data_IF_565689341666
#
_entry.id   IF_565689341666
#
_cell.length_a   1.000
_cell.length_b   1.000
_cell.length_c   1.000
_cell.angle_alpha   90.00
_cell.angle_beta   90.00
_cell.angle_gamma   90.00
#
_symmetry.space_group_name_H-M   'P 1'
#
loop_
_entity.id
_entity.type
_entity.pdbx_description
1 polymer ?
#
# COMPACT_ATOMS: atom_id res chain seq x y z
N UNK A 1 -37.53 14.68 75.77
CA UNK A 1 -36.46 15.21 75.88
C UNK A 1 -35.41 15.76 75.32
N UNK A 2 -35.37 17.06 74.79
CA UNK A 2 -33.81 17.76 74.29
C UNK A 2 -32.68 16.98 74.07
N UNK A 3 -32.17 17.32 73.13
CA UNK A 3 -31.22 18.55 72.82
C UNK A 3 -31.16 18.18 71.34
N UNK A 4 -30.36 19.34 69.79
CA UNK A 4 -29.67 20.48 69.76
C UNK A 4 -29.42 20.69 68.45
N UNK A 5 -29.69 21.30 67.78
CA UNK A 5 -29.38 22.10 66.51
C UNK A 5 -27.81 22.37 66.29
N UNK A 6 -26.95 21.50 64.95
CA UNK A 6 -26.45 22.78 64.44
C UNK A 6 -26.35 22.88 63.04
N UNK A 7 -26.22 23.29 61.86
CA UNK A 7 -25.56 22.96 60.13
C UNK A 7 -24.61 23.66 60.35
N UNK A 8 -23.55 23.30 59.89
CA UNK A 8 -22.03 23.81 59.49
C UNK A 8 -22.11 23.68 58.01
N UNK A 9 -21.77 24.84 58.01
CA UNK A 9 -21.68 25.66 56.11
C UNK A 9 -19.69 25.11 55.77
N UNK A 10 -19.83 24.55 54.51
CA UNK A 10 -18.42 24.70 54.34
C UNK A 10 -17.76 25.64 53.33
N UNK A 11 -17.07 26.62 53.80
CA UNK A 11 -16.79 27.94 52.62
C UNK A 11 -15.32 27.43 51.74
N UNK A 12 -15.70 27.61 50.91
CA UNK A 12 -15.02 28.10 49.54
C UNK A 12 -13.37 28.43 50.05
N UNK A 13 -12.23 27.79 49.24
CA UNK A 13 -11.00 27.66 49.67
C UNK A 13 -10.49 28.88 48.50
N UNK A 14 -9.49 29.81 48.78
CA UNK A 14 -9.09 30.89 47.60
C UNK A 14 -7.61 30.60 47.25
N UNK A 15 -7.84 30.62 45.61
CA UNK A 15 -6.72 30.29 44.94
C UNK A 15 -5.33 31.10 45.83
N UNK A 16 -4.06 30.80 45.33
CA UNK A 16 -2.92 31.91 45.80
C UNK A 16 -2.38 32.97 44.56
N UNK A 17 -1.78 33.94 44.98
CA UNK A 17 -1.92 34.93 44.19
C UNK A 17 -0.65 34.78 43.14
N UNK A 18 -0.50 35.62 41.62
CA UNK A 18 0.46 35.92 41.00
C UNK A 18 1.03 36.88 41.81
N UNK A 19 2.69 36.61 41.24
CA UNK A 19 3.85 37.22 41.83
C UNK A 19 4.54 37.66 40.46
N UNK A 20 5.09 38.59 39.84
CA UNK A 20 5.82 38.89 38.93
C UNK A 20 7.70 39.28 39.18
N UNK A 21 8.40 38.81 38.36
CA UNK A 21 10.05 39.57 38.28
C UNK A 21 10.96 37.80 38.64
N UNK A 22 11.08 37.04 37.46
CA UNK A 22 12.42 37.36 36.88
C UNK A 22 12.77 36.93 35.64
N UNK A 23 13.99 37.66 34.78
CA UNK A 23 13.67 37.15 34.00
C UNK A 23 15.07 36.16 34.17
N UNK A 24 15.24 35.15 33.86
CA UNK A 24 17.08 33.90 33.75
C UNK A 24 16.93 34.10 32.05
N UNK A 25 18.91 33.81 31.71
CA UNK A 25 19.11 34.19 30.46
C UNK A 25 19.13 33.44 29.82
N UNK A 26 19.00 34.00 28.41
CA UNK A 26 19.76 33.21 27.27
C UNK A 26 21.15 32.37 27.45
N UNK A 27 21.05 31.49 27.33
CA UNK A 27 22.67 30.43 26.81
C UNK A 27 22.91 30.57 25.74
N UNK A 28 23.67 31.52 25.46
CA UNK A 28 23.66 31.50 23.29
C UNK A 28 25.01 30.07 23.55
N UNK A 29 24.72 29.55 22.74
CA UNK A 29 25.49 28.31 21.79
C UNK A 29 26.16 29.37 20.98
N UNK A 30 27.78 29.44 21.03
CA UNK A 30 28.72 29.95 20.35
C UNK A 30 29.41 28.77 19.69
N UNK A 31 29.19 29.32 18.70
CA UNK A 31 30.76 27.80 17.11
C UNK A 31 31.97 28.77 17.36
N UNK A 32 32.50 27.87 17.50
CA UNK A 32 34.42 28.98 17.67
C UNK A 32 34.64 28.76 15.75
N UNK A 33 34.90 29.82 15.98
CA UNK A 33 36.03 30.01 14.74
C UNK A 33 37.15 30.70 15.02
N UNK A 34 37.90 30.24 14.44
CA UNK A 34 39.81 31.34 14.21
C UNK A 34 40.66 29.44 14.68
N UNK A 35 41.77 29.89 13.71
CA UNK A 35 42.43 31.03 13.09
C UNK A 35 43.10 31.26 11.63
N UNK A 36 43.25 32.22 11.35
CA UNK A 36 44.37 32.84 10.02
C UNK A 36 45.59 32.27 10.48
N UNK A 37 46.03 32.26 9.04
CA UNK A 37 47.26 32.47 8.85
C UNK A 37 48.80 31.28 8.96
N UNK A 38 49.72 31.53 7.75
CA UNK A 38 50.10 32.04 6.52
C UNK A 38 51.00 31.22 5.94
N UNK A 39 51.21 31.21 4.90
CA UNK A 39 52.24 31.32 3.65
C UNK A 39 52.01 30.77 2.15
N UNK A 40 51.90 32.01 1.36
CA UNK A 40 51.42 31.69 -0.02
C UNK A 40 52.68 32.51 -0.72
N UNK A 41 53.96 31.86 -1.22
CA UNK A 41 54.84 32.64 -2.32
C UNK A 41 54.16 32.51 -3.52
N UNK A 42 54.57 33.72 -4.62
CA UNK A 42 53.92 33.46 -5.58
C UNK A 42 54.59 33.60 -7.19
N UNK A 43 53.60 33.58 -7.82
CA UNK A 43 54.35 33.74 -9.52
C UNK A 43 54.48 32.54 -10.41
N UNK A 44 54.25 32.14 -11.53
CA UNK A 44 54.71 32.43 -13.17
C UNK A 44 53.68 32.41 -13.84
N UNK A 45 53.00 33.39 -14.25
CA UNK A 45 52.90 33.14 -15.53
C UNK A 45 53.14 32.41 -16.89
N UNK A 46 52.09 32.48 -17.88
CA UNK A 46 51.92 32.25 -18.96
C UNK A 46 51.23 31.59 -19.72
N UNK A 47 50.48 31.69 -20.71
CA UNK A 47 49.27 31.58 -21.61
C UNK A 47 49.28 31.04 -22.94
N UNK A 48 48.64 30.62 -23.52
CA UNK A 48 48.24 29.27 -24.22
C UNK A 48 48.77 28.98 -25.51
N UNK A 49 48.90 27.17 -26.01
CA UNK A 49 49.40 27.25 -27.26
C UNK A 49 48.86 25.59 -27.62
N UNK A 50 47.83 25.22 -28.41
CA UNK A 50 48.30 24.08 -29.60
C UNK A 50 47.56 23.01 -29.21
N UNK A 51 46.70 23.23 -30.74
CA UNK A 51 45.56 22.17 -31.14
C UNK A 51 46.68 20.80 -31.73
N UNK A 52 46.21 19.76 -31.40
CA UNK A 52 46.42 18.36 -32.50
C UNK A 52 45.86 17.64 -31.89
N UNK A 53 44.63 17.11 -32.56
CA UNK A 53 44.54 15.74 -32.83
C UNK A 53 45.12 15.54 -34.77
N UNK A 54 45.67 14.08 -35.05
CA UNK A 54 44.25 12.76 -34.59
C UNK A 54 44.97 11.29 -35.07
N UNK A 55 44.20 10.63 -34.81
CA UNK A 55 44.62 9.10 -35.14
C UNK A 55 44.70 8.25 -33.69
N UNK A 56 43.59 7.16 -34.10
CA UNK A 56 42.96 6.19 -34.88
C UNK A 56 43.05 4.74 -34.26
N UNK A 57 42.01 4.28 -34.27
CA UNK A 57 41.73 2.36 -34.45
C UNK A 57 39.98 2.48 -34.60
N UNK A 58 39.45 2.65 -35.79
CA UNK A 58 39.20 1.65 -36.77
C UNK A 58 37.73 1.02 -36.60
N UNK A 59 36.95 1.70 -37.02
CA UNK A 59 35.39 0.94 -37.32
C UNK A 59 35.41 -0.03 -38.49
N UNK A 60 34.95 -1.14 -38.37
CA UNK A 60 34.61 -1.74 -39.64
C UNK A 60 33.06 -1.61 -39.91
N UNK A 61 33.04 -0.94 -41.31
CA UNK A 61 31.75 -0.90 -41.70
C UNK A 61 31.46 -2.35 -42.66
N UNK A 62 30.40 -2.86 -42.77
CA UNK A 62 30.06 -3.84 -43.97
C UNK A 62 27.91 -3.47 -43.80
N UNK A 63 27.89 -2.89 -44.70
CA UNK A 63 26.30 -2.35 -45.08
C UNK A 63 25.33 -3.73 -44.98
N UNK A 64 24.30 -4.00 -44.70
CA UNK A 64 23.05 -2.96 -44.92
C UNK A 64 22.15 -3.43 -45.87
N UNK A 65 20.85 -3.89 -45.15
CA UNK A 65 19.73 -4.03 -45.95
C UNK A 65 18.29 -4.56 -44.73
N UNK A 66 16.93 -3.74 -45.48
CA UNK A 66 16.08 -2.90 -44.55
C UNK A 66 15.30 -4.74 -44.97
N UNK A 67 14.32 -4.87 -43.22
CA UNK A 67 13.17 -5.60 -43.35
C UNK A 67 12.24 -5.74 -42.48
N UNK A 68 11.42 -5.78 -42.16
CA UNK A 68 9.99 -5.26 -40.86
C UNK A 68 10.16 -6.35 -40.08
N UNK A 69 8.86 -6.51 -38.76
CA UNK A 69 8.91 -7.52 -37.99
C UNK A 69 7.84 -8.67 -38.22
N UNK A 70 8.50 -9.79 -37.82
CA UNK A 70 7.74 -10.89 -37.61
C UNK A 70 6.80 -11.37 -36.45
N UNK A 71 5.64 -11.50 -36.99
CA UNK A 71 4.65 -12.13 -36.10
C UNK A 71 4.64 -13.33 -35.96
N UNK A 72 4.78 -13.89 -34.77
CA UNK A 72 4.13 -15.18 -34.04
C UNK A 72 3.10 -16.25 -34.59
N UNK A 73 3.36 -17.14 -34.67
CA UNK A 73 2.43 -17.94 -35.54
C UNK A 73 0.79 -18.42 -34.87
N UNK A 74 0.34 -18.59 -35.68
CA UNK A 74 -1.68 -19.09 -35.67
C UNK A 74 -1.45 -21.10 -35.73
N UNK A 75 -2.08 -21.00 -34.33
CA UNK A 75 -2.75 -22.24 -34.42
C UNK A 75 -3.92 -22.61 -34.99
N UNK A 76 -4.13 -24.01 -35.57
CA UNK A 76 -5.23 -24.65 -36.71
C UNK A 76 -6.51 -24.93 -35.75
N UNK A 77 -8.03 -24.37 -35.89
CA UNK A 77 -8.83 -25.40 -35.93
C UNK A 77 -9.57 -25.35 -36.85
N UNK A 78 -9.85 -27.11 -36.59
CA UNK A 78 -10.93 -27.37 -38.00
C UNK A 78 -12.30 -27.38 -37.51
N UNK A 79 -13.04 -27.43 -37.93
CA UNK A 79 -14.47 -27.62 -39.00
C UNK A 79 -15.26 -27.92 -40.14
N UNK A 80 -15.73 -28.75 -40.18
CA UNK A 80 -15.75 -29.24 -41.93
C UNK A 80 -16.90 -29.00 -42.48
N UNK A 81 -16.93 -28.39 -43.74
CA UNK A 81 -18.07 -27.45 -44.82
C UNK A 81 -18.58 -29.28 -45.15
N UNK A 82 -20.33 -29.17 -44.76
CA UNK A 82 -20.98 -29.89 -45.54
C UNK A 82 -21.95 -29.26 -46.58
N UNK A 83 -21.51 -30.08 -47.80
CA UNK A 83 -22.62 -29.54 -48.67
C UNK A 83 -24.43 -29.96 -49.22
N UNK A 84 -25.23 -28.67 -49.55
CA UNK A 84 -26.65 -29.15 -49.76
C UNK A 84 -26.86 -28.03 -50.50
N UNK A 85 -27.65 -28.75 -51.96
CA UNK A 85 -27.66 -28.32 -53.03
C UNK A 85 -29.12 -27.25 -52.92
N UNK A 86 -29.14 -26.35 -53.34
CA UNK A 86 -30.89 -25.30 -54.25
C UNK A 86 -31.45 -26.52 -54.68
N UNK A 87 -32.36 -25.96 -53.63
CA UNK A 87 -34.21 -26.46 -54.48
C UNK A 87 -34.77 -25.21 -54.39
N UNK A 88 -35.55 -25.05 -55.37
CA UNK A 88 -36.19 -24.00 -55.15
C UNK A 88 -37.76 -23.87 -54.61
N UNK A 89 -38.23 -23.44 -53.99
CA UNK A 89 -39.97 -23.43 -53.05
C UNK A 89 -40.71 -23.05 -54.02
N UNK A 90 -41.62 -23.64 -53.61
CA UNK A 90 -43.18 -24.70 -54.05
C UNK A 90 -43.97 -23.39 -53.29
N UNK A 91 -45.11 -22.38 -54.69
CA UNK A 91 -45.60 -21.86 -53.76
C UNK A 91 -47.69 -21.98 -53.46
N UNK A 92 -47.44 -23.60 -52.75
CA UNK A 92 -48.66 -23.67 -52.69
C UNK A 92 -49.09 -23.82 -50.74
N UNK A 93 -48.22 -23.31 -50.27
CA UNK A 93 -48.33 -22.77 -48.73
C UNK A 93 -49.00 -21.78 -47.71
N UNK A 94 -49.98 -22.33 -47.61
CA UNK A 94 -50.89 -20.79 -46.86
C UNK A 94 -50.25 -20.27 -45.92
N UNK A 95 -50.59 -18.74 -45.27
CA UNK A 95 -49.46 -18.27 -44.57
C UNK A 95 -50.10 -18.45 -43.00
N UNK A 96 -49.44 -18.49 -41.26
CA UNK A 96 -49.74 -18.70 -40.26
C UNK A 96 -50.45 -17.74 -40.08
N UNK A 97 -51.34 -17.72 -38.79
CA UNK A 97 -52.26 -16.43 -38.14
C UNK A 97 -51.35 -16.75 -37.33
N UNK A 98 -51.53 -14.75 -36.54
CA UNK A 98 -50.73 -14.39 -35.59
C UNK A 98 -51.01 -14.96 -34.09
N UNK A 99 -50.70 -15.66 -33.44
CA UNK A 99 -50.47 -16.27 -32.64
C UNK A 99 -49.68 -15.34 -31.23
N UNK A 100 -50.64 -15.19 -30.49
CA UNK A 100 -50.37 -14.24 -29.15
C UNK A 100 -49.07 -14.69 -28.48
N UNK A 101 -48.57 -13.77 -28.59
CA UNK A 101 -47.09 -14.27 -27.44
C UNK A 101 -47.47 -14.28 -26.03
N UNK A 102 -46.58 -15.76 -25.15
CA UNK A 102 -47.13 -15.81 -23.90
C UNK A 102 -45.95 -14.52 -23.30
N UNK A 103 -47.00 -14.09 -22.10
CA UNK A 103 -46.15 -13.16 -20.82
C UNK A 103 -44.61 -13.51 -20.85
N UNK A 104 -43.50 -12.93 -20.68
CA UNK A 104 -42.54 -12.96 -20.31
C UNK A 104 -42.73 -13.60 -18.43
N UNK A 105 -41.85 -14.10 -18.16
CA UNK A 105 -41.61 -14.73 -16.87
C UNK A 105 -40.76 -13.19 -16.08
N UNK A 106 -41.50 -13.47 -15.18
CA UNK A 106 -40.22 -11.96 -14.37
C UNK A 106 -38.88 -13.01 -14.23
N UNK A 107 -37.50 -12.17 -14.64
CA UNK A 107 -36.50 -12.61 -14.02
C UNK A 107 -36.12 -13.07 -12.74
N UNK A 108 -35.25 -14.11 -12.21
CA UNK A 108 -34.88 -14.68 -11.12
C UNK A 108 -34.20 -13.74 -9.97
N UNK A 109 -34.46 -13.55 -9.30
CA UNK A 109 -33.96 -12.22 -8.23
C UNK A 109 -32.60 -12.90 -7.88
N UNK A 110 -31.31 -12.25 -8.09
CA UNK A 110 -30.40 -12.91 -7.95
C UNK A 110 -30.33 -13.40 -6.05
N UNK A 111 -30.04 -14.69 -5.67
CA UNK A 111 -30.25 -15.31 -4.63
C UNK A 111 -29.06 -14.77 -3.71
N UNK A 112 -28.67 -14.28 -2.28
CA UNK A 112 -27.63 -14.13 -1.97
C UNK A 112 -26.25 -15.37 -1.73
N UNK A 113 -25.42 -14.81 -2.71
CA UNK A 113 -24.28 -15.66 -2.39
C UNK A 113 -23.35 -15.93 -1.00
N UNK A 114 -23.78 -17.09 -0.54
CA UNK A 114 -22.70 -17.59 0.88
C UNK A 114 -21.01 -17.33 0.36
N UNK A 115 -20.51 -16.60 0.59
CA UNK A 115 -19.36 -16.31 0.34
C UNK A 115 -18.60 -17.44 1.58
N UNK A 116 -18.32 -18.47 0.77
CA UNK A 116 -17.66 -19.78 2.07
C UNK A 116 -16.33 -19.40 1.86
N UNK A 117 -15.38 -19.12 3.10
CA UNK A 117 -14.04 -18.84 3.52
C UNK A 117 -13.36 -20.23 3.15
N UNK A 118 -12.47 -20.86 2.73
CA UNK A 118 -11.82 -21.88 2.55
C UNK A 118 -10.76 -21.80 4.05
N UNK A 119 -11.13 -23.33 4.79
CA UNK A 119 -10.07 -23.40 5.89
C UNK A 119 -8.80 -22.79 5.72
N UNK A 120 -8.11 -22.49 4.74
CA UNK A 120 -7.06 -21.78 4.61
C UNK A 120 -7.15 -20.40 4.80
N UNK A 121 -7.97 -19.98 3.99
CA UNK A 121 -8.21 -18.44 4.17
C UNK A 121 -8.35 -18.28 5.48
N UNK A 122 -9.18 -18.69 6.71
CA UNK A 122 -9.54 -18.66 7.89
C UNK A 122 -8.02 -18.42 8.64
N UNK A 123 -7.62 -19.45 7.79
CA UNK A 123 -6.57 -19.75 9.11
C UNK A 123 -5.34 -18.88 8.50
N UNK A 124 -5.13 -18.18 7.25
CA UNK A 124 -4.13 -17.58 6.98
C UNK A 124 -4.55 -15.57 7.59
N UNK A 125 -5.90 -15.56 7.59
CA UNK A 125 -6.33 -14.37 8.88
C UNK A 125 -6.43 -14.44 9.68
N UNK A 126 -6.29 -15.57 10.70
CA UNK A 126 -5.98 -15.76 12.09
C UNK A 126 -4.76 -15.68 11.95
N UNK A 127 -3.16 -15.94 11.63
CA UNK A 127 -2.05 -16.06 11.45
C UNK A 127 -1.12 -14.67 10.90
N UNK A 128 -2.44 -13.59 10.24
CA UNK A 128 -2.24 -12.58 10.25
C UNK A 128 -2.28 -11.42 11.24
N UNK A 129 -3.76 -11.84 12.33
CA UNK A 129 -4.06 -11.22 13.18
C UNK A 129 -3.39 -11.38 14.18
N UNK A 130 -2.12 -12.68 14.85
CA UNK A 130 -1.48 -12.92 15.72
C UNK A 130 -0.53 -12.11 15.82
N UNK A 131 0.21 -12.15 14.02
CA UNK A 131 1.34 -11.59 13.53
C UNK A 131 1.52 -9.87 14.08
N UNK A 132 0.26 -9.34 13.69
CA UNK A 132 -0.14 -7.83 14.38
C UNK A 132 -0.27 -7.70 15.17
N UNK A 133 -1.02 -8.56 16.03
CA UNK A 133 -1.55 -8.24 17.24
C UNK A 133 -0.09 -8.37 18.27
N UNK A 134 0.92 -9.27 18.02
CA UNK A 134 2.12 -9.48 18.18
C UNK A 134 2.25 -11.26 19.54
N UNK A 135 0.92 -11.83 19.11
CA UNK A 135 0.84 -13.24 19.26
C UNK A 135 1.89 -14.19 19.03
N UNK A 136 2.39 -13.60 17.51
CA UNK A 136 3.37 -14.80 16.92
C UNK A 136 4.44 -13.50 17.25
N UNK A 137 6.00 -14.23 17.79
CA UNK A 137 6.75 -12.89 18.21
C UNK A 137 7.74 -13.17 17.17
N UNK A 138 8.23 -11.83 17.17
CA UNK A 138 9.13 -11.62 16.24
C UNK A 138 10.39 -12.41 16.06
N UNK A 139 11.21 -13.48 15.28
CA UNK A 139 12.37 -13.93 15.82
C UNK A 139 12.07 -15.35 15.98
N UNK A 140 10.87 -15.03 17.04
CA UNK A 140 10.70 -16.98 16.93
C UNK A 140 10.40 -17.68 15.87
N UNK A 141 10.02 -19.31 16.10
CA UNK A 141 10.24 -19.96 15.23
C UNK A 141 8.81 -20.98 15.40
N UNK A 142 7.66 -20.91 14.43
CA UNK A 142 6.70 -21.70 14.80
C UNK A 142 6.64 -22.76 13.79
N UNK A 143 6.34 -24.14 14.23
CA UNK A 143 6.06 -25.29 13.59
C UNK A 143 4.29 -25.15 12.92
N UNK A 144 4.37 -25.99 11.45
CA UNK A 144 3.15 -25.84 11.23
C UNK A 144 2.07 -26.69 11.86
N UNK A 145 2.87 -28.19 12.64
CA UNK A 145 1.83 -29.24 13.54
C UNK A 145 1.39 -28.06 15.05
N UNK A 146 2.71 -27.70 15.88
CA UNK A 146 1.84 -26.69 16.99
C UNK A 146 0.93 -25.70 16.72
N UNK A 147 1.59 -25.21 15.34
CA UNK A 147 -0.37 -23.77 14.95
C UNK A 147 -1.11 -24.91 14.59
N UNK A 148 -1.06 -26.09 13.58
CA UNK A 148 -2.56 -26.54 13.72
C UNK A 148 -3.07 -26.98 14.66
N UNK A 149 -2.43 -27.17 16.03
CA UNK A 149 -3.20 -27.72 16.85
C UNK A 149 -3.29 -26.56 18.16
N UNK A 150 -3.04 -25.53 17.78
CA UNK A 150 -3.57 -24.14 18.32
C UNK A 150 -4.82 -23.65 17.75
N UNK A 151 -5.17 -23.72 16.12
CA UNK A 151 -6.51 -23.88 15.41
C UNK A 151 -7.25 -24.95 15.41
N UNK A 152 -6.85 -25.68 15.94
CA UNK A 152 -7.79 -27.01 15.98
C UNK A 152 -7.57 -27.40 14.44
N UNK A 153 -6.81 -27.40 13.63
CA UNK A 153 -6.74 -27.83 12.49
C UNK A 153 -5.36 -28.81 12.17
N UNK A 154 -5.28 -29.33 10.72
CA UNK A 154 -4.64 -30.18 10.39
C UNK A 154 -2.97 -29.20 10.09
N UNK A 155 -1.76 -29.95 10.19
CA UNK A 155 -0.46 -28.91 9.85
C UNK A 155 -0.41 -28.43 8.14
N UNK A 156 -1.48 -29.25 7.54
CA UNK A 156 -1.41 -28.80 5.87
C UNK A 156 -1.83 -27.65 5.79
N UNK A 157 -3.11 -27.20 5.70
CA UNK A 157 -3.77 -25.76 5.77
C UNK A 157 -2.88 -24.65 6.79
N UNK A 158 -2.18 -24.68 7.34
CA UNK A 158 -0.97 -24.00 8.67
C UNK A 158 0.03 -23.64 7.38
N UNK A 159 0.72 -25.15 6.96
CA UNK A 159 1.69 -24.96 6.04
C UNK A 159 1.30 -24.05 4.77
N UNK A 160 0.55 -24.39 4.37
CA UNK A 160 -0.10 -22.72 3.50
C UNK A 160 0.06 -22.25 3.23
N UNK A 161 -0.75 -21.73 4.46
CA UNK A 161 -0.75 -20.09 5.08
C UNK A 161 0.20 -20.15 5.59
N UNK A 162 1.29 -20.25 6.16
CA UNK A 162 2.39 -20.09 6.40
C UNK A 162 3.70 -19.99 5.20
N UNK A 163 3.23 -20.04 4.05
CA UNK A 163 4.00 -20.55 3.04
C UNK A 163 3.69 -19.22 2.13
N UNK A 164 1.93 -18.75 2.21
CA UNK A 164 2.04 -17.70 1.85
C UNK A 164 2.48 -16.40 2.64
N UNK A 165 2.74 -16.64 3.77
CA UNK A 165 2.96 -15.68 4.82
C UNK A 165 4.54 -15.71 4.31
N UNK A 166 5.50 -16.60 4.31
CA UNK A 166 7.12 -16.66 3.58
C UNK A 166 7.01 -15.48 2.17
N UNK A 167 6.26 -15.67 1.22
CA UNK A 167 6.42 -15.16 0.32
C UNK A 167 5.51 -13.70 0.62
N UNK A 168 4.92 -13.36 1.23
CA UNK A 168 4.60 -11.83 2.44
C UNK A 168 5.69 -11.23 2.52
N UNK A 169 6.74 -12.34 2.86
CA UNK A 169 7.78 -11.82 3.92
C UNK A 169 7.87 -11.07 5.60
N UNK A 170 6.66 -12.05 5.63
CA UNK A 170 5.84 -12.03 7.08
C UNK A 170 6.68 -12.91 8.17
N UNK A 171 7.42 -14.02 7.44
CA UNK A 171 7.70 -15.06 7.98
C UNK A 171 9.15 -15.80 6.79
N UNK A 172 9.90 -16.42 7.86
CA UNK A 172 11.53 -16.87 7.03
C UNK A 172 11.03 -18.37 7.06
N UNK A 173 11.58 -18.95 6.19
CA UNK A 173 11.50 -20.42 6.11
C UNK A 173 12.60 -21.13 6.91
N UNK A 174 12.58 -21.84 7.68
CA UNK A 174 13.60 -22.39 8.37
C UNK A 174 13.77 -23.66 8.75
N UNK A 175 14.48 -24.84 7.56
CA UNK A 175 14.50 -25.89 7.06
C UNK A 175 14.38 -26.89 8.31
N UNK A 176 13.47 -28.05 8.13
CA UNK A 176 12.97 -29.05 9.51
C UNK A 176 12.69 -28.40 10.89
N UNK A 177 12.55 -27.17 10.59
CA UNK A 177 12.03 -26.28 12.10
C UNK A 177 10.30 -25.64 12.08
N UNK A 178 9.99 -24.64 11.34
CA UNK A 178 8.95 -24.35 10.91
C UNK A 178 9.12 -22.87 10.07
N UNK A 179 8.72 -21.81 11.04
CA UNK A 179 8.84 -20.47 10.20
C UNK A 179 9.28 -19.39 11.19
N UNK A 180 10.21 -18.68 11.03
CA UNK A 180 10.82 -17.66 11.70
C UNK A 180 9.76 -16.03 11.61
N UNK A 181 9.38 -16.46 12.54
CA UNK A 181 8.61 -14.58 12.56
C UNK A 181 9.86 -13.34 12.20
N UNK A 182 9.21 -12.74 10.75
CA UNK A 182 10.26 -11.21 10.34
C UNK A 182 10.77 -10.84 11.43
N UNK A 183 11.49 -10.44 12.22
CA UNK A 183 12.30 -9.02 12.45
C UNK A 183 12.33 -8.01 12.38
N UNK A 184 11.90 -6.61 12.51
CA UNK A 184 12.24 -5.69 11.47
C UNK A 184 12.67 -4.38 12.58
N UNK A 185 13.92 -3.58 12.17
CA UNK A 185 14.28 -2.34 12.83
C UNK A 185 13.68 -1.31 12.56
N UNK A 186 13.47 -0.48 13.62
CA UNK A 186 13.12 1.07 13.11
C UNK A 186 13.47 1.93 11.85
N UNK A 187 14.96 1.35 11.64
CA UNK A 187 15.53 2.01 10.71
C UNK A 187 15.14 1.43 9.56
N UNK A 188 15.03 -0.13 9.18
CA UNK A 188 14.61 -0.83 8.20
C UNK A 188 13.69 -0.33 7.74
N UNK A 189 12.03 -0.20 8.60
CA UNK A 189 10.80 0.49 8.11
C UNK A 189 11.56 2.40 7.84
N UNK A 190 12.19 2.91 8.40
CA UNK A 190 12.33 4.23 7.60
C UNK A 190 13.18 4.19 6.47
N UNK A 191 13.88 3.15 6.33
CA UNK A 191 15.02 2.85 4.85
C UNK A 191 13.86 2.19 3.78
N UNK A 192 12.69 1.71 4.07
CA UNK A 192 11.30 1.49 3.05
C UNK A 192 10.80 2.51 2.65
N UNK A 193 10.59 3.26 3.97
CA UNK A 193 9.00 4.13 4.16
C UNK A 193 9.88 5.37 2.76
N UNK A 194 11.28 5.88 3.14
CA UNK A 194 12.02 6.48 1.93
C UNK A 194 11.99 6.53 0.69
N UNK A 195 12.28 4.28 0.69
CA UNK A 195 12.03 4.32 -0.61
C UNK A 195 10.75 4.32 -1.68
N UNK A 196 9.71 4.36 -0.32
CA UNK A 196 8.52 4.46 -1.26
C UNK A 196 7.79 5.75 -1.74
N UNK A 197 7.95 6.52 -0.61
CA UNK A 197 8.10 7.97 -1.13
C UNK A 197 9.36 8.74 -2.35
N UNK A 198 10.17 8.27 -2.51
CA UNK A 198 10.77 8.21 -3.90
C UNK A 198 10.08 8.12 -5.06
N UNK A 199 9.39 6.95 -5.07
CA UNK A 199 8.84 5.89 -6.13
C UNK A 199 7.08 6.11 -6.19
N UNK A 200 6.55 6.71 -5.00
CA UNK A 200 4.87 6.44 -4.87
C UNK A 200 5.18 7.85 -5.25
N UNK A 201 5.27 9.17 -4.47
CA UNK A 201 4.93 10.79 -4.54
C UNK A 201 5.02 11.11 -5.58
N UNK A 202 5.91 10.90 -6.64
CA UNK A 202 6.20 11.13 -8.24
C UNK A 202 4.96 10.84 -8.90
N UNK A 203 4.63 8.91 -8.89
CA UNK A 203 3.62 8.98 -9.39
C UNK A 203 2.36 9.88 -9.30
N UNK A 204 2.05 9.66 -7.83
CA UNK A 204 0.95 9.90 -7.21
C UNK A 204 0.80 11.72 -7.62
N UNK A 205 1.14 12.19 -7.62
CA UNK A 205 1.57 13.95 -8.21
C UNK A 205 1.37 13.62 -9.81
N UNK A 206 1.70 12.61 -10.37
CA UNK A 206 1.32 12.74 -11.89
C UNK A 206 -0.01 12.27 -11.86
N UNK A 207 -0.35 10.99 -11.64
CA UNK A 207 -1.69 10.64 -11.69
C UNK A 207 -2.84 11.56 -11.14
N UNK A 208 -2.47 12.55 -10.16
CA UNK A 208 -3.25 13.46 -9.67
C UNK A 208 -3.87 15.05 -10.90
N UNK A 209 -2.92 14.89 -11.64
CA UNK A 209 -3.05 15.75 -12.85
C UNK A 209 -3.45 15.15 -14.12
N UNK A 210 -3.49 13.79 -14.03
CA UNK A 210 -4.22 12.75 -15.58
C UNK A 210 -5.09 12.36 -14.86
N UNK A 211 -5.50 11.68 -14.26
CA UNK A 211 -6.99 10.59 -13.75
C UNK A 211 -8.21 11.51 -13.76
N UNK A 212 -9.49 11.60 -14.38
CA UNK A 212 -10.12 12.31 -14.43
C UNK A 212 -11.14 12.10 -13.03
N UNK A 213 -11.89 13.04 -12.38
CA UNK A 213 -12.16 13.16 -10.59
C UNK A 213 -13.27 11.63 -10.99
N UNK A 214 -14.31 11.45 -11.43
CA UNK A 214 -14.72 10.19 -11.63
C UNK A 214 -14.30 8.60 -11.19
N UNK A 215 -13.02 8.40 -11.47
CA UNK A 215 -11.92 7.71 -11.19
C UNK A 215 -11.58 7.14 -9.81
N UNK A 216 -11.35 8.48 -9.75
CA UNK A 216 -10.67 8.81 -7.71
C UNK A 216 -12.17 8.03 -7.01
N UNK A 217 -13.21 8.17 -7.38
CA UNK A 217 -14.74 8.01 -6.22
C UNK A 217 -14.79 7.02 -6.34
N UNK A 218 -14.44 6.14 -7.44
CA UNK A 218 -14.73 4.72 -7.57
C UNK A 218 -13.51 4.38 -6.71
N UNK A 219 -12.68 4.64 -5.71
CA UNK A 219 -12.14 3.87 -5.28
C UNK A 219 -12.32 4.21 -3.55
N UNK A 220 -13.38 5.39 -3.54
CA UNK A 220 -13.93 6.07 -1.96
C UNK A 220 -14.22 4.28 -0.95
N UNK A 221 -14.85 3.18 -1.68
CA UNK A 221 -15.33 2.00 -1.00
C UNK A 221 -13.53 1.57 -0.05
N UNK A 222 -12.25 1.34 -0.54
CA UNK A 222 -11.33 1.19 -0.54
C UNK A 222 -10.71 1.75 0.92
N UNK A 223 -10.62 3.32 0.95
CA UNK A 223 -10.34 3.83 2.12
C UNK A 223 -11.50 4.11 3.25
N UNK A 224 -12.84 3.79 3.00
CA UNK A 224 -13.65 3.45 3.87
C UNK A 224 -13.39 2.05 4.92
N UNK A 225 -13.05 1.28 4.26
CA UNK A 225 -12.81 0.09 4.37
C UNK A 225 -11.63 0.40 5.55
N UNK A 226 -10.63 1.34 5.01
CA UNK A 226 -9.53 1.45 5.98
C UNK A 226 -9.49 1.97 7.26
N UNK A 227 -10.63 2.47 7.10
CA UNK A 227 -11.42 3.53 8.31
C UNK A 227 -12.18 2.61 8.88
N UNK A 228 -13.21 2.08 8.51
CA UNK A 228 -13.97 0.82 9.25
C UNK A 228 -13.08 -0.21 9.60
N UNK A 229 -11.58 -0.83 9.32
CA UNK A 229 -10.86 -1.56 10.37
C UNK A 229 -10.26 -0.34 11.62
N UNK A 230 -9.57 0.36 10.73
CA UNK A 230 -8.95 1.31 12.29
C UNK A 230 -9.96 2.03 12.97
N UNK A 231 -11.30 2.18 13.10
CA UNK A 231 -12.34 2.58 13.99
C UNK A 231 -12.34 1.24 14.93
N UNK A 232 -11.99 0.24 14.63
CA UNK A 232 -12.40 -1.31 15.18
C UNK A 232 -10.92 -1.74 15.72
N UNK A 233 -10.11 -1.02 15.65
CA UNK A 233 -8.55 -1.29 16.34
C UNK A 233 -8.28 -2.91 15.16
N UNK A 234 -8.58 -3.26 14.42
CA UNK A 234 -8.26 -4.48 14.03
C UNK A 234 -7.05 -3.94 12.45
N UNK A 235 -5.64 -4.19 13.10
CA UNK A 235 -5.05 -3.85 12.35
C UNK A 235 -4.47 -4.95 11.28
N UNK A 236 -4.53 -6.20 11.53
CA UNK A 236 -4.64 -6.98 10.55
C UNK A 236 -5.40 -6.88 9.30
N UNK A 237 -6.94 -6.33 9.55
CA UNK A 237 -7.88 -5.85 8.70
C UNK A 237 -7.12 -4.20 7.80
N UNK A 238 -6.85 -3.73 9.17
CA UNK A 238 -6.26 -2.39 8.37
C UNK A 238 -5.21 -2.44 7.65
N UNK A 239 -4.31 -3.31 7.84
CA UNK A 239 -2.82 -3.30 6.72
C UNK A 239 -3.67 -3.83 5.28
N UNK A 240 -4.18 -5.11 5.71
CA UNK A 240 -4.67 -5.40 4.11
C UNK A 240 -5.62 -4.50 3.67
N UNK A 241 -6.26 -4.01 4.17
CA UNK A 241 -6.95 -2.58 3.30
C UNK A 241 -6.29 -1.43 3.30
N UNK A 242 -5.88 -1.15 3.44
CA UNK A 242 -4.19 0.12 3.51
C UNK A 242 -3.50 -0.35 2.08
N UNK A 243 -3.22 -1.87 2.25
CA UNK A 243 -2.20 -2.10 0.83
C UNK A 243 -3.09 -1.50 -0.23
N UNK A 244 -4.59 -2.59 0.16
CA UNK A 244 -5.03 -2.59 -1.19
C UNK A 244 -6.02 -1.33 -1.94
N UNK A 245 -6.20 -0.26 -0.67
CA UNK A 245 -5.76 1.32 -1.45
C UNK A 245 -5.09 1.57 -2.41
N UNK A 246 -3.71 1.17 -1.73
CA UNK A 246 -2.40 2.06 -1.85
C UNK A 246 -2.17 1.17 -3.47
N UNK A 247 -2.52 -0.27 -3.51
CA UNK A 247 -2.85 -0.53 -4.77
C UNK A 247 -3.62 -0.49 -5.85
N UNK A 248 -4.49 -0.17 -5.44
CA UNK A 248 -5.43 0.46 -6.47
C UNK A 248 -5.42 1.80 -7.03
N UNK A 249 -5.00 2.76 -5.92
CA UNK A 249 -4.61 4.12 -6.83
C UNK A 249 -3.07 4.15 -7.05
N UNK A 250 -2.46 3.30 -7.46
CA UNK A 250 -1.05 2.83 -8.25
C UNK A 250 -1.39 2.36 -9.40
N UNK A 251 -2.00 1.24 -9.61
CA UNK A 251 -2.67 0.72 -10.76
C UNK A 251 -3.37 1.65 -11.75
N UNK A 252 -3.68 2.64 -11.37
CA UNK A 252 -4.28 3.81 -12.28
C UNK A 252 -3.28 4.25 -13.36
N UNK A 253 -1.79 4.04 -12.48
CA UNK A 253 -0.86 4.36 -13.94
C UNK A 253 -0.51 3.51 -15.08
N UNK A 254 -1.20 2.10 -14.75
CA UNK A 254 -0.90 1.24 -15.90
C UNK A 254 0.20 0.50 -16.04
N UNK A 255 1.00 0.76 -14.79
CA UNK A 255 2.44 -0.25 -14.87
C UNK A 255 2.75 -0.95 -13.50
N UNK A 256 2.42 -2.51 -14.53
CA UNK A 256 3.01 -3.36 -14.00
C UNK A 256 3.99 -3.67 -12.75
N UNK A 257 4.83 -3.09 -13.17
CA UNK A 257 6.36 -3.00 -12.74
C UNK A 257 6.21 -2.59 -11.45
N UNK A 258 6.02 -0.89 -11.62
CA UNK A 258 5.58 -0.32 -10.31
C UNK A 258 4.65 -0.50 -9.66
N UNK A 259 4.19 -0.97 -10.16
CA UNK A 259 2.73 -2.08 -9.15
C UNK A 259 3.29 -2.97 -8.54
N UNK A 260 4.11 -3.69 -8.62
CA UNK A 260 4.55 -5.15 -8.15
C UNK A 260 5.82 -4.38 -7.35
N UNK A 261 6.43 -3.49 -7.44
CA UNK A 261 7.85 -2.75 -6.39
C UNK A 261 7.04 -2.05 -5.49
N UNK A 262 5.95 -1.75 -5.52
CA UNK A 262 5.32 -0.68 -4.51
C UNK A 262 4.60 -1.60 -3.56
N UNK A 263 3.78 -2.51 -4.29
CA UNK A 263 3.33 -3.61 -3.59
C UNK A 263 4.05 -4.49 -2.68
N UNK A 264 5.08 -4.65 -3.06
CA UNK A 264 5.66 -5.86 -2.39
C UNK A 264 6.90 -4.39 -1.20
N UNK A 265 6.96 -3.23 -1.44
CA UNK A 265 7.81 -2.49 -0.54
C UNK A 265 6.71 -2.25 0.81
N UNK A 266 5.16 -2.09 0.57
CA UNK A 266 4.23 -1.32 1.19
C UNK A 266 4.54 -2.65 2.23
N UNK A 267 4.01 -4.15 1.51
CA UNK A 267 3.66 -5.30 2.59
C UNK A 267 4.87 -5.40 3.56
N UNK A 268 6.17 -5.21 2.75
CA UNK A 268 7.49 -5.11 3.63
C UNK A 268 7.39 -4.63 4.95
N UNK A 269 6.60 -3.54 4.68
CA UNK A 269 6.66 -2.01 5.59
C UNK A 269 5.60 -2.19 7.05
N UNK A 270 4.61 -3.05 6.50
CA UNK A 270 3.74 -3.23 7.75
C UNK A 270 3.65 -4.65 8.87
N UNK A 271 4.96 -4.96 8.52
CA UNK A 271 5.27 -5.86 9.58
C UNK A 271 5.90 -5.27 10.74
N UNK A 272 5.43 -6.05 11.85
CA UNK A 272 5.64 -5.09 13.08
C UNK A 272 7.35 -5.09 13.82
N UNK A 273 7.24 -4.28 14.14
CA UNK A 273 8.88 -3.87 14.80
C UNK A 273 9.33 -4.73 15.92
N UNK A 274 10.60 -4.97 16.19
CA UNK A 274 10.84 -5.75 17.23
C UNK A 274 10.54 -4.47 18.85
N UNK A 275 9.95 -5.46 19.57
CA UNK A 275 9.64 -5.09 20.66
C UNK A 275 9.26 -3.60 21.03
N UNK A 276 8.32 -3.51 19.85
CA UNK A 276 7.27 -1.80 19.13
C UNK A 276 6.20 -2.40 20.36
N UNK A 277 5.67 -1.08 20.77
CA UNK A 277 4.37 -0.89 21.78
C UNK A 277 3.36 -1.33 20.67
N UNK A 278 2.57 -1.60 20.61
CA UNK A 278 1.26 -1.96 20.26
C UNK A 278 0.83 -0.36 19.67
N UNK A 279 0.85 0.00 18.09
CA UNK A 279 0.32 1.07 17.08
C UNK A 279 -0.73 1.82 18.06
N UNK A 280 -0.51 2.72 18.99
CA UNK A 280 -1.65 3.12 19.65
C UNK A 280 -3.00 3.37 18.24
N UNK A 281 -4.02 2.76 18.70
CA UNK A 281 -5.74 3.46 18.13
C UNK A 281 -5.81 4.12 17.17
N UNK A 282 -5.38 5.43 18.02
CA UNK A 282 -5.77 6.91 17.80
C UNK A 282 -4.40 7.28 15.93
N UNK A 283 -3.68 6.34 16.21
CA UNK A 283 -2.53 6.92 15.12
C UNK A 283 -3.16 6.10 14.19
N UNK A 284 -3.69 4.60 14.19
CA UNK A 284 -4.41 3.84 13.00
C UNK A 284 -5.37 4.66 12.66
N UNK A 285 -6.23 5.29 13.60
CA UNK A 285 -7.60 6.22 12.52
C UNK A 285 -7.16 7.63 11.99
N UNK A 286 -5.76 7.65 12.70
CA UNK A 286 -5.54 9.59 12.13
C UNK A 286 -4.86 8.91 10.69
N UNK A 287 -4.34 7.73 10.72
CA UNK A 287 -3.56 7.36 8.89
C UNK A 287 -4.40 6.90 8.09
N UNK A 288 -5.90 6.43 8.46
CA UNK A 288 -6.85 5.51 7.74
C UNK A 288 -7.73 7.06 6.95
N UNK A 289 -7.65 8.40 8.45
CA UNK A 289 -8.72 9.15 7.74
C UNK A 289 -7.65 10.47 6.48
N UNK A 290 -6.51 9.89 6.67
CA UNK A 290 -5.72 10.26 5.29
C UNK A 290 -6.39 10.16 4.07
N UNK A 291 -6.37 8.89 3.99
CA UNK A 291 -7.11 7.89 2.82
C UNK A 291 -8.15 9.03 2.11
N UNK A 292 -8.78 9.10 3.41
CA UNK A 292 -10.08 9.85 3.05
C UNK A 292 -9.82 11.16 2.51
N UNK A 293 -9.34 12.47 3.22
CA UNK A 293 -8.91 13.30 2.82
C UNK A 293 -7.97 13.54 1.47
N UNK A 294 -7.33 12.42 0.90
CA UNK A 294 -6.73 12.48 -0.16
C UNK A 294 -7.47 12.34 -1.26
N UNK A 295 -8.41 11.57 -1.34
CA UNK A 295 -9.24 10.93 -2.35
C UNK A 295 -10.48 12.35 -2.07
N UNK A 296 -10.79 13.11 -1.62
CA UNK A 296 -11.64 14.14 -1.62
C UNK A 296 -10.85 15.37 -2.21
N UNK A 297 -9.72 15.84 -1.87
CA UNK A 297 -8.46 16.71 -2.84
C UNK A 297 -8.68 15.89 -4.24
N UNK A 298 -8.45 14.54 -4.31
CA UNK A 298 -7.77 14.02 -5.96
C UNK A 298 -9.28 14.71 -6.65
N UNK A 299 -10.51 14.03 -6.13
CA UNK A 299 -11.75 14.44 -6.89
C UNK A 299 -12.37 16.18 -7.12
N UNK A 300 -11.62 16.79 -5.75
CA UNK A 300 -11.89 17.81 -6.07
C UNK A 300 -10.57 18.74 -6.84
N UNK A 301 -10.16 18.14 -7.69
CA UNK A 301 -8.94 18.41 -8.76
C UNK A 301 -7.97 19.68 -7.45
N UNK A 302 -7.74 19.90 -6.17
CA UNK A 302 -7.00 20.44 -5.46
C UNK A 302 -5.50 20.13 -5.49
N UNK A 303 -4.62 20.33 -5.97
CA UNK A 303 -3.61 19.70 -6.58
C UNK A 303 -2.26 20.22 -5.17
N UNK A 304 -2.76 21.82 -5.03
CA UNK A 304 -1.90 21.75 -3.84
C UNK A 304 -2.21 21.07 -2.27
N UNK A 305 -2.96 20.66 -2.69
CA UNK A 305 -3.92 19.75 -0.89
C UNK A 305 -3.06 18.55 -1.23
N UNK A 306 -3.06 17.85 -2.66
CA UNK A 306 -3.14 16.55 -2.57
C UNK A 306 -1.27 16.90 -2.50
N UNK A 307 -1.10 17.26 -2.64
CA UNK A 307 0.50 17.76 -2.57
C UNK A 307 1.11 17.58 -1.33
N UNK A 308 0.86 18.47 -0.75
CA UNK A 308 0.90 18.38 0.57
C UNK A 308 0.61 16.83 1.32
N UNK A 309 -0.53 16.30 1.54
CA UNK A 309 -1.18 15.12 1.94
C UNK A 309 -0.33 14.17 1.50
N UNK A 310 0.10 13.78 0.42
CA UNK A 310 0.58 13.04 -0.41
C UNK A 310 2.71 12.79 0.16
N UNK A 311 2.94 14.00 0.23
CA UNK A 311 4.26 14.52 1.37
C UNK A 311 3.91 13.83 2.79
N UNK A 312 3.72 14.58 3.41
CA UNK A 312 2.79 13.95 4.66
C UNK A 312 2.94 12.46 4.95
N UNK A 313 1.84 11.84 3.92
CA UNK A 313 1.63 10.85 4.11
C UNK A 313 2.87 9.62 4.17
N UNK A 314 3.58 9.95 3.06
CA UNK A 314 4.77 9.11 2.26
C UNK A 314 5.72 8.94 3.13
N UNK A 315 6.14 10.42 3.77
CA UNK A 315 7.32 10.79 4.73
C UNK A 315 7.52 10.25 5.75
N UNK A 316 6.25 9.80 6.48
CA UNK A 316 5.53 9.92 7.98
C UNK A 316 5.83 11.69 8.61
N UNK A 317 4.62 11.71 9.23
CA UNK A 317 4.37 12.92 9.99
C UNK A 317 5.81 12.78 11.14
N UNK A 318 6.57 13.27 10.83
CA UNK A 318 7.95 13.66 11.70
C UNK A 318 7.29 14.32 12.80
N UNK A 319 7.56 12.89 13.81
CA UNK A 319 6.41 13.41 15.23
C UNK A 319 7.28 12.74 16.34
#
# INVERSE_FOLDING_TARGET
MEQGAARERATERPSPPLGDAAREPEEAVRVPEQARGADRPPGDTEQPLGASRPGGSEVVRVDGTSAGPARAPAVPAASARGEHTHGEPDPSRPAPEPGVAPAARPAPVPAPRVVRHSVRGQILDALRTALVGGELVPGEVYSAPALGERFGVSATPVREAMQRLAVEGAVEVVPNRGFRVTERTPRELAELAEVRALIEVPVMLRLARTVPAGRWADLRPLAEATSTAAARGDRAHYAEADRAFHRAVLSLAGNEQLLAVADDLHRRSQWPLISAPVVRHGVLVADAAEHTALLDALIAQDLTVVESLVREHFTGSNA
#
